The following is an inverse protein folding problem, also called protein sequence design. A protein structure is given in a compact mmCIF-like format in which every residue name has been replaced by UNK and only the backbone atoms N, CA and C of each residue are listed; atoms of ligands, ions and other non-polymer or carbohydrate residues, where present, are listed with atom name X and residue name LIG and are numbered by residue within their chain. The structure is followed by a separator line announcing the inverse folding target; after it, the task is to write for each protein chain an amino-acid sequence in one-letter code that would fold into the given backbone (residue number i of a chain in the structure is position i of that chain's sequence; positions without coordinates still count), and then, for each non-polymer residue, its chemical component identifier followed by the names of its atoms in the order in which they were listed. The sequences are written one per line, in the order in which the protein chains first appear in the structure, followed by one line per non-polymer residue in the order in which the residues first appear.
data_IF_315778430943
#
_entry.id   IF_315778430943
#
_cell.length_a   1.000
_cell.length_b   1.000
_cell.length_c   1.000
_cell.angle_alpha   90.00
_cell.angle_beta   90.00
_cell.angle_gamma   90.00
#
_symmetry.space_group_name_H-M   'P 1'
#
loop_
_entity.id
_entity.type
_entity.pdbx_description
1 polymer ?
#
# COMPACT_ATOMS: atom_id res chain seq x y z
N UNK A 1 -41.42 12.12 1.98
CA UNK A 1 -39.95 11.95 1.56
C UNK A 1 -39.44 11.30 2.35
N UNK A 2 -39.13 9.40 1.27
CA UNK A 2 -38.37 8.35 2.03
C UNK A 2 -36.73 8.55 2.31
N UNK A 3 -36.24 9.13 3.50
CA UNK A 3 -34.83 9.06 3.54
C UNK A 3 -34.13 7.94 3.08
N UNK A 4 -33.62 8.07 2.06
CA UNK A 4 -32.60 6.96 0.95
C UNK A 4 -31.81 6.50 1.71
N UNK A 5 -31.56 5.03 2.44
CA UNK A 5 -30.61 4.41 3.37
C UNK A 5 -30.16 4.59 2.33
N UNK A 6 -28.44 5.08 2.63
CA UNK A 6 -27.33 4.79 1.63
C UNK A 6 -27.08 3.38 1.97
N UNK A 7 -26.95 2.47 0.93
CA UNK A 7 -26.51 1.03 1.39
C UNK A 7 -25.22 0.73 1.62
N UNK A 8 -24.87 -0.30 3.02
CA UNK A 8 -23.49 -0.35 4.07
C UNK A 8 -22.59 -0.21 2.40
N UNK A 9 -21.53 -0.11 2.75
CA UNK A 9 -20.00 -0.67 1.87
C UNK A 9 -20.52 -2.32 1.47
N UNK A 10 -20.78 -3.24 2.52
CA UNK A 10 -20.93 -4.65 2.23
C UNK A 10 -22.12 -5.04 1.47
N UNK A 11 -22.86 -4.72 1.17
CA UNK A 11 -23.96 -4.49 0.39
C UNK A 11 -23.63 -3.94 -1.16
N UNK A 12 -22.64 -2.61 -0.96
CA UNK A 12 -22.00 -2.43 -2.24
C UNK A 12 -21.19 -3.60 -3.59
N UNK A 13 -20.41 -4.21 -2.23
CA UNK A 13 -19.20 -5.37 -2.68
C UNK A 13 -20.20 -6.63 -3.56
N UNK A 14 -21.12 -6.64 -3.08
CA UNK A 14 -22.16 -7.72 -4.07
C UNK A 14 -22.46 -7.80 -4.94
N UNK A 15 -22.67 -6.37 -4.98
CA UNK A 15 -23.61 -5.52 -6.60
C UNK A 15 -22.29 -5.72 -7.76
N UNK A 16 -21.32 -5.93 -7.60
CA UNK A 16 -20.23 -5.52 -8.75
C UNK A 16 -19.73 -6.78 -8.07
N UNK A 17 -19.34 -7.63 -9.08
CA UNK A 17 -18.61 -9.09 -8.92
C UNK A 17 -17.35 -8.67 -8.65
N UNK A 18 -17.22 -8.53 -7.47
CA UNK A 18 -15.62 -8.11 -7.00
C UNK A 18 -15.22 -9.19 -6.01
N UNK A 19 -14.52 -10.14 -6.72
CA UNK A 19 -14.19 -11.62 -5.78
C UNK A 19 -13.18 -10.78 -4.50
N UNK A 20 -13.39 -10.38 -3.27
CA UNK A 20 -13.03 -10.14 -2.03
C UNK A 20 -11.93 -11.56 -1.61
N UNK A 21 -12.20 -12.64 -2.35
CA UNK A 21 -11.62 -13.54 -1.72
C UNK A 21 -10.56 -14.58 -2.33
N UNK A 22 -10.26 -13.91 -4.10
CA UNK A 22 -8.59 -13.59 -4.52
C UNK A 22 -8.06 -12.35 -4.06
N UNK A 23 -7.07 -12.56 -3.73
CA UNK A 23 -6.64 -11.02 -2.46
C UNK A 23 -6.39 -9.70 -3.50
N UNK A 24 -7.50 -9.36 -3.73
CA UNK A 24 -8.06 -7.87 -4.41
C UNK A 24 -7.16 -7.01 -3.84
N UNK A 25 -6.48 -6.39 -2.28
CA UNK A 25 -5.60 -5.80 -1.74
C UNK A 25 -3.84 -6.44 -2.31
N UNK A 26 -3.71 -7.70 -2.76
CA UNK A 26 -2.68 -8.01 -2.91
C UNK A 26 -2.19 -7.99 -4.09
N UNK A 27 -3.40 -7.63 -5.24
CA UNK A 27 -3.25 -7.35 -6.31
C UNK A 27 -2.97 -5.82 -6.74
N UNK A 28 -3.71 -5.48 -6.14
CA UNK A 28 -4.18 -3.55 -5.88
C UNK A 28 -2.32 -3.40 -5.72
N UNK A 29 -1.80 -3.88 -4.43
CA UNK A 29 -0.52 -3.79 -4.27
C UNK A 29 0.50 -4.28 -4.68
N UNK A 30 0.85 -5.28 -5.61
CA UNK A 30 1.84 -5.89 -6.43
C UNK A 30 1.93 -5.03 -7.92
N UNK A 31 0.16 -4.98 -8.33
CA UNK A 31 -0.01 -3.73 -9.27
C UNK A 31 1.23 -2.27 -9.21
N UNK A 32 0.59 -1.60 -8.03
CA UNK A 32 1.24 0.04 -7.95
C UNK A 32 2.64 -0.81 -7.96
N UNK A 33 3.19 -1.60 -7.07
CA UNK A 33 4.72 -2.16 -6.87
C UNK A 33 5.55 -2.19 -8.37
N UNK A 34 4.87 -2.42 -8.99
CA UNK A 34 5.47 -3.27 -10.55
C UNK A 34 5.38 -1.75 -11.31
N UNK A 35 3.69 -0.74 -11.17
CA UNK A 35 3.97 0.51 -11.70
C UNK A 35 5.21 1.42 -11.46
N UNK A 36 5.27 1.23 -10.09
CA UNK A 36 6.57 1.91 -9.24
C UNK A 36 7.46 1.95 -9.71
N UNK A 37 7.98 0.45 -10.04
CA UNK A 37 9.57 -0.35 -10.45
C UNK A 37 9.47 0.56 -12.34
N UNK A 38 8.87 0.98 -13.21
CA UNK A 38 8.96 1.86 -13.95
C UNK A 38 9.14 2.72 -14.36
N UNK A 39 8.46 3.38 -12.58
CA UNK A 39 8.55 4.80 -12.75
C UNK A 39 9.78 5.35 -11.83
N UNK A 40 9.98 4.77 -11.02
CA UNK A 40 10.94 5.42 -9.82
C UNK A 40 11.98 4.64 -10.19
N UNK A 41 13.84 5.63 -9.82
CA UNK A 41 14.76 4.63 -9.77
C UNK A 41 14.67 4.12 -8.57
N UNK A 42 15.30 2.76 -8.81
CA UNK A 42 15.12 1.80 -7.28
C UNK A 42 15.32 2.11 -6.17
N UNK A 43 16.28 2.83 -5.92
CA UNK A 43 17.07 4.04 -4.34
C UNK A 43 16.86 5.13 -5.20
N UNK A 44 16.79 6.19 -4.13
CA UNK A 44 16.83 7.53 -4.15
C UNK A 44 18.37 8.25 -4.62
N UNK A 45 19.60 7.72 -3.96
CA UNK A 45 20.82 7.93 -4.24
C UNK A 45 21.61 6.53 -4.13
N UNK A 46 22.69 6.42 -5.11
CA UNK A 46 23.69 5.72 -4.61
C UNK A 46 24.29 5.52 -3.20
N UNK A 47 24.27 6.85 -2.33
CA UNK A 47 25.32 6.79 -1.36
C UNK A 47 23.85 6.27 -0.32
N UNK A 48 22.81 5.42 -0.25
CA UNK A 48 21.12 5.39 0.54
C UNK A 48 22.19 4.23 0.91
N UNK A 49 20.64 4.31 2.50
CA UNK A 49 21.34 2.83 3.20
C UNK A 49 20.91 1.59 2.57
N UNK A 50 19.77 1.73 1.04
CA UNK A 50 19.55 0.69 -0.03
C UNK A 50 18.80 -0.52 0.93
N UNK A 51 17.75 0.28 2.56
CA UNK A 51 17.18 -0.80 3.15
C UNK A 51 15.76 -1.21 2.78
N UNK A 52 15.19 -0.25 1.79
CA UNK A 52 14.22 -0.49 0.61
C UNK A 52 14.52 0.44 -0.36
N UNK A 53 13.61 0.28 -1.50
CA UNK A 53 13.38 0.76 -2.56
C UNK A 53 13.03 1.52 -2.54
N UNK A 54 12.86 2.48 -3.59
CA UNK A 54 11.25 3.65 -3.79
C UNK A 54 10.37 3.08 -4.06
N UNK A 55 10.49 2.12 -5.28
CA UNK A 55 8.92 1.32 -5.45
C UNK A 55 8.73 0.32 -4.36
N UNK A 56 9.19 -0.09 -3.62
CA UNK A 56 8.61 -0.41 -2.16
C UNK A 56 8.12 0.23 -1.73
N UNK A 57 8.68 1.64 -1.03
CA UNK A 57 7.96 2.61 -0.21
C UNK A 57 7.10 3.17 -0.84
N UNK A 58 6.69 3.24 -2.25
CA UNK A 58 5.73 3.85 -2.90
C UNK A 58 4.22 2.54 -2.88
N UNK A 59 4.89 1.48 -3.17
CA UNK A 59 3.04 0.45 -3.19
C UNK A 59 3.29 0.13 -1.29
N UNK A 60 3.74 0.49 -0.28
CA UNK A 60 3.11 0.82 1.26
C UNK A 60 2.25 2.62 1.60
N UNK A 61 3.06 3.16 0.61
CA UNK A 61 1.92 4.50 0.32
C UNK A 61 0.87 4.62 -0.37
N UNK A 62 1.01 3.34 -1.00
CA UNK A 62 -0.32 3.37 -2.02
C UNK A 62 -1.63 2.09 -1.29
N UNK A 63 -0.95 1.25 -0.89
CA UNK A 63 -1.72 0.59 0.34
C UNK A 63 -2.15 1.59 1.69
N UNK A 64 -1.49 2.31 2.26
CA UNK A 64 -2.19 2.99 3.32
C UNK A 64 -3.60 4.07 2.74
N UNK A 65 -3.29 4.62 1.63
CA UNK A 65 -3.71 5.51 1.04
C UNK A 65 -5.45 4.71 0.65
N UNK A 66 -5.34 3.84 -0.22
CA UNK A 66 -6.73 2.65 -0.46
C UNK A 66 -7.44 2.49 0.92
N UNK A 67 -6.34 2.13 1.93
CA UNK A 67 -7.09 1.98 3.37
C UNK A 67 -7.36 2.98 4.16
N UNK A 68 -7.14 4.24 3.69
CA UNK A 68 -7.23 5.41 4.58
C UNK A 68 -6.45 5.12 5.89
N UNK A 69 -5.29 4.23 6.08
CA UNK A 69 -4.61 4.03 7.32
C UNK A 69 -3.69 5.09 7.33
N UNK A 70 -3.70 5.81 8.80
CA UNK A 70 -2.47 6.12 9.36
C UNK A 70 -1.17 5.31 8.77
N UNK A 71 -0.04 6.06 9.13
CA UNK A 71 1.51 5.57 9.19
C UNK A 71 1.61 4.67 10.13
N UNK A 72 1.31 4.39 11.22
CA UNK A 72 1.47 3.40 12.37
C UNK A 72 0.79 2.27 11.90
N UNK A 73 -0.49 2.27 12.06
CA UNK A 73 -1.69 1.08 11.74
C UNK A 73 -1.55 0.75 10.43
N UNK A 74 -0.42 1.31 9.49
CA UNK A 74 -0.03 0.90 8.19
C UNK A 74 0.85 -0.37 8.06
N UNK A 75 1.85 -0.25 9.43
CA UNK A 75 2.72 -0.82 9.51
C UNK A 75 2.58 -1.60 10.21
N UNK A 76 1.61 -1.60 11.61
CA UNK A 76 1.29 -2.91 12.14
C UNK A 76 0.72 -3.85 11.30
N UNK A 77 -0.15 -3.30 10.28
CA UNK A 77 -0.73 -4.10 9.21
C UNK A 77 -0.07 -5.10 8.60
N UNK A 78 0.90 -4.23 8.13
CA UNK A 78 2.11 -5.13 7.04
C UNK A 78 2.73 -5.59 7.85
N UNK A 79 3.44 -5.85 9.17
CA UNK A 79 3.60 -6.54 10.17
C UNK A 79 3.23 -8.05 10.37
N UNK A 80 1.95 -7.58 10.29
CA UNK A 80 1.09 -9.01 10.52
C UNK A 80 0.24 -9.91 9.05
N UNK A 81 0.46 -9.38 8.12
CA UNK A 81 0.51 -10.03 6.66
C UNK A 81 1.80 -10.25 6.21
N UNK A 82 2.15 -11.47 6.60
CA UNK A 82 3.37 -12.31 5.74
C UNK A 82 3.23 -12.60 4.44
N UNK A 83 1.86 -12.34 3.64
CA UNK A 83 1.56 -12.51 2.19
C UNK A 83 2.08 -11.03 1.77
N UNK A 84 1.83 -9.71 2.09
CA UNK A 84 1.79 -8.28 2.15
C UNK A 84 4.18 -8.22 2.05
N UNK A 85 4.40 -8.61 2.45
CA UNK A 85 6.09 -8.97 3.12
C UNK A 85 6.90 -9.36 1.71
N UNK A 86 6.26 -10.90 1.61
CA UNK A 86 6.68 -11.45 0.35
C UNK A 86 6.26 -11.15 -1.49
N UNK A 87 5.04 -9.90 -0.99
CA UNK A 87 5.18 -9.55 -2.56
C UNK A 87 5.66 -8.23 -2.63
N UNK A 88 5.32 -7.45 -1.69
CA UNK A 88 6.62 -6.32 -1.94
C UNK A 88 8.36 -6.54 -1.56
N UNK A 89 8.73 -8.05 -1.60
CA UNK A 89 10.17 -8.49 -1.39
C UNK A 89 10.55 -7.55 0.00
N UNK A 90 10.06 -7.69 0.78
CA UNK A 90 10.68 -6.71 2.10
C UNK A 90 11.25 -7.56 2.93
N UNK A 91 12.75 -7.26 3.30
CA UNK A 91 13.66 -7.56 4.24
C UNK A 91 13.67 -7.53 5.35
N UNK A 92 12.91 -6.26 6.14
CA UNK A 92 12.68 -5.98 6.98
C UNK A 92 11.55 -5.09 7.20
N UNK A 93 10.58 -4.75 7.92
CA UNK A 93 9.50 -4.08 8.19
C UNK A 93 9.81 -2.35 7.96
N UNK A 94 9.47 -1.62 7.27
CA UNK A 94 10.04 0.01 7.12
C UNK A 94 9.24 0.46 8.76
N UNK A 95 10.14 1.35 9.44
CA UNK A 95 9.71 2.04 10.33
C UNK A 95 8.42 3.38 9.92
N UNK A 96 7.44 3.34 10.62
CA UNK A 96 6.50 4.79 9.86
C UNK A 96 6.98 5.92 9.49
N UNK A 97 7.94 6.60 10.22
CA UNK A 97 8.35 7.65 9.74
C UNK A 97 9.23 7.56 8.12
N UNK A 98 9.28 6.18 7.99
CA UNK A 98 10.25 6.29 6.41
C UNK A 98 9.20 6.15 5.34
N UNK A 99 8.01 5.97 5.68
CA UNK A 99 6.82 6.13 4.62
C UNK A 99 6.40 7.56 4.36
N UNK A 100 6.51 8.67 5.74
CA UNK A 100 5.91 10.00 5.51
C UNK A 100 7.39 10.33 5.01
N UNK A 101 8.78 9.80 5.21
CA UNK A 101 10.18 10.84 4.83
C UNK A 101 9.83 10.31 3.34
N UNK A 102 9.71 9.48 2.78
CA UNK A 102 9.19 9.22 1.49
C UNK A 102 8.47 9.86 0.46
N UNK A 103 7.24 10.14 1.21
CA UNK A 103 6.02 10.67 0.68
C UNK A 103 6.32 12.07 0.52
N UNK A 104 6.58 12.85 1.94
CA UNK A 104 7.64 14.00 1.78
C UNK A 104 8.47 14.25 0.53
N UNK A 105 8.90 13.47 0.19
CA UNK A 105 10.37 13.51 -1.03
C UNK A 105 9.50 13.58 -2.25
N UNK A 106 8.57 12.84 -2.57
CA UNK A 106 7.67 12.67 -3.97
C UNK A 106 6.89 13.72 -4.22
N UNK A 107 6.37 14.45 -2.99
CA UNK A 107 5.60 15.32 -3.28
C UNK A 107 6.24 17.14 -3.10
N UNK A 108 7.81 16.83 -3.21
CA UNK A 108 8.42 17.99 -3.44
C UNK A 108 8.66 18.54 -4.91
#
# INVERSE_FOLDING_TARGET
MPRHETPSLYQLSKIEKVDLTGNMMLDFVLTAYNYAKLTFKKYSSQYSKQKYTQPQLFAILAYKTYNKYDYRNTIENLKISTKLQKALKLKTIPHYTTIQKFFKKITR
#
